data_IF_325364356862
#
_entry.id   IF_325364356862
#
_cell.length_a   1.000
_cell.length_b   1.000
_cell.length_c   1.000
_cell.angle_alpha   90.00
_cell.angle_beta   90.00
_cell.angle_gamma   90.00
#
_symmetry.space_group_name_H-M   'P 1'
#
loop_
_entity.id
_entity.type
_entity.pdbx_description
1 polymer ?
#
# COMPACT_ATOMS: atom_id res chain seq x y z
N UNK A 1 -8.30 -16.90 10.72
CA UNK A 1 -8.19 -16.63 9.41
C UNK A 1 -7.53 -15.11 9.35
N UNK A 2 -6.66 -14.78 9.66
CA UNK A 2 -6.39 -13.23 9.43
C UNK A 2 -5.85 -12.80 8.51
N UNK A 3 -7.09 -11.77 8.32
CA UNK A 3 -7.09 -10.67 7.18
C UNK A 3 -6.17 -10.17 7.02
N UNK A 4 -5.65 -9.88 5.90
CA UNK A 4 -3.97 -8.72 5.35
C UNK A 4 -4.71 -7.57 6.44
N UNK A 5 -4.03 -6.91 7.19
CA UNK A 5 -3.65 -5.58 7.54
C UNK A 5 -3.55 -4.50 6.86
N UNK A 6 -2.91 -4.45 5.62
CA UNK A 6 -2.48 -3.75 4.62
C UNK A 6 -3.88 -3.47 3.90
N UNK A 7 -4.43 -4.71 3.68
CA UNK A 7 -5.62 -4.73 2.73
C UNK A 7 -7.05 -4.16 3.26
N UNK A 8 -6.89 -4.24 4.99
CA UNK A 8 -7.66 -3.90 5.23
C UNK A 8 -7.46 -2.06 5.74
N UNK A 9 -6.63 -1.75 5.81
CA UNK A 9 -6.67 -0.46 5.84
C UNK A 9 -6.71 0.25 4.79
N UNK A 10 -6.30 -0.43 3.42
CA UNK A 10 -6.79 0.66 2.10
C UNK A 10 -8.27 0.02 1.91
N UNK A 11 -8.96 -1.11 2.26
CA UNK A 11 -10.55 -1.03 2.42
C UNK A 11 -11.32 0.00 2.97
N UNK A 12 -11.16 0.63 4.13
CA UNK A 12 -11.24 1.36 5.08
C UNK A 12 -10.68 3.09 4.45
N UNK A 13 -9.93 3.04 3.81
CA UNK A 13 -8.66 4.51 3.16
C UNK A 13 -8.20 5.14 4.24
N UNK A 14 -8.26 3.92 5.65
CA UNK A 14 -6.99 4.24 6.85
C UNK A 14 -5.73 4.30 6.42
N UNK A 15 -5.05 5.41 6.26
CA UNK A 15 -3.72 5.90 5.50
C UNK A 15 -3.22 5.78 6.84
N UNK A 16 -3.74 6.70 8.28
CA UNK A 16 -3.24 6.63 8.98
C UNK A 16 -2.65 5.80 9.49
N UNK A 17 -3.82 4.42 9.75
CA UNK A 17 -3.33 2.99 10.04
C UNK A 17 -1.47 2.41 9.85
N UNK A 18 -1.06 2.62 9.27
CA UNK A 18 0.38 2.45 8.23
C UNK A 18 1.36 2.55 9.34
N UNK A 19 2.17 3.49 10.01
CA UNK A 19 3.36 3.63 10.90
C UNK A 19 2.74 2.49 11.85
N UNK A 20 1.58 2.09 12.46
CA UNK A 20 1.62 1.27 13.26
C UNK A 20 1.53 -0.38 12.74
N UNK A 21 1.48 -0.39 11.63
CA UNK A 21 1.76 -1.86 11.32
C UNK A 21 3.15 -2.33 10.79
N UNK A 22 3.70 -1.41 10.76
CA UNK A 22 5.60 -1.83 9.78
C UNK A 22 6.10 -1.15 11.61
N UNK A 23 7.31 -2.62 11.14
CA UNK A 23 8.43 -2.44 11.82
C UNK A 23 9.12 -1.06 11.89
N UNK A 24 9.98 -0.56 12.33
CA UNK A 24 10.99 0.44 12.03
C UNK A 24 12.11 0.80 11.05
N UNK A 25 12.59 -0.89 10.98
CA UNK A 25 13.30 -0.90 9.35
C UNK A 25 12.53 -1.83 8.82
N UNK A 26 11.33 -1.91 8.52
CA UNK A 26 10.30 -2.22 7.56
C UNK A 26 10.53 -1.83 5.94
N UNK A 27 10.32 -2.03 5.35
CA UNK A 27 10.63 -2.35 3.57
C UNK A 27 9.33 -2.60 2.90
N UNK A 28 8.98 -1.86 1.58
CA UNK A 28 7.92 -1.89 1.30
C UNK A 28 8.08 -2.08 -0.65
N UNK A 29 7.92 -3.01 -1.24
CA UNK A 29 8.50 -3.33 -2.75
C UNK A 29 7.16 -3.21 -3.30
N UNK A 30 6.73 -2.11 -4.15
CA UNK A 30 6.18 -1.56 -5.01
C UNK A 30 6.84 -2.14 -7.00
N UNK A 31 5.30 -2.77 -7.28
CA UNK A 31 6.05 -2.44 -8.48
C UNK A 31 7.30 -1.15 -9.70
N UNK A 32 7.18 -0.48 -9.03
CA UNK A 32 7.86 0.71 -9.43
C UNK A 32 9.05 0.93 -8.64
N UNK A 33 9.24 1.25 -7.38
CA UNK A 33 10.27 0.87 -6.59
C UNK A 33 10.33 -0.12 -5.19
N UNK A 34 11.36 0.36 -4.81
CA UNK A 34 11.61 0.24 -3.29
C UNK A 34 11.78 1.52 -2.33
N UNK A 35 10.56 1.24 -1.07
CA UNK A 35 11.15 2.28 0.05
C UNK A 35 11.02 1.66 1.11
N UNK A 36 12.81 2.34 1.87
CA UNK A 36 13.27 0.86 2.93
C UNK A 36 12.66 2.48 3.97
N UNK A 37 12.39 1.71 5.08
CA UNK A 37 11.88 2.24 6.36
C UNK A 37 10.75 2.67 6.94
N UNK A 38 10.38 2.31 8.09
CA UNK A 38 8.90 3.07 7.90
C UNK A 38 8.10 4.26 7.73
N UNK A 39 8.81 5.37 7.59
CA UNK A 39 8.79 7.08 7.29
C UNK A 39 8.16 6.52 5.48
N UNK A 40 9.08 6.23 5.12
CA UNK A 40 8.83 5.93 3.35
C UNK A 40 7.73 4.82 2.97
N UNK A 41 8.12 3.82 3.57
CA UNK A 41 7.13 2.96 3.51
C UNK A 41 5.54 2.98 3.82
N UNK A 42 5.35 3.69 5.15
CA UNK A 42 3.90 4.22 5.22
C UNK A 42 3.38 5.55 4.49
N UNK A 43 4.17 6.06 3.76
CA UNK A 43 3.51 7.08 3.12
C UNK A 43 3.37 6.50 1.72
N UNK A 44 3.66 5.79 1.20
CA UNK A 44 3.37 5.25 0.27
C UNK A 44 2.42 4.35 -0.12
N UNK A 45 2.27 3.52 1.23
CA UNK A 45 0.79 3.04 1.43
C UNK A 45 -0.19 3.72 2.19
N UNK A 46 0.33 4.34 2.31
CA UNK A 46 -1.10 5.45 2.93
C UNK A 46 -1.65 6.14 1.61
N UNK A 47 -0.68 6.95 0.40
CA UNK A 47 -1.27 7.26 -0.84
C UNK A 47 -2.14 5.95 -1.41
N UNK A 48 -1.49 4.79 -1.26
CA UNK A 48 -2.06 3.66 -2.10
C UNK A 48 -3.80 3.62 -1.34
N UNK A 49 -4.25 3.49 -0.30
CA UNK A 49 -5.16 3.58 0.54
C UNK A 49 -6.09 4.83 0.08
N UNK A 50 -5.80 5.99 -0.41
CA UNK A 50 -5.99 7.08 -1.02
C UNK A 50 -6.39 7.42 -2.56
N UNK A 51 -5.86 6.20 -3.91
CA UNK A 51 -5.64 6.45 -5.18
C UNK A 51 -6.73 4.76 -5.52
N UNK A 52 -6.81 3.84 -4.56
CA UNK A 52 -7.05 2.69 -4.82
C UNK A 52 -9.04 2.74 -4.17
N UNK A 53 -10.11 2.12 -5.25
CA UNK A 53 -11.25 2.14 -4.90
C UNK A 53 -11.95 0.95 -4.64
N UNK A 54 -12.68 0.81 -4.19
CA UNK A 54 -13.17 -1.05 -4.32
C UNK A 54 -12.13 -2.09 -3.92
N UNK A 55 -11.08 -1.80 -2.55
CA UNK A 55 -10.37 -2.82 -2.40
C UNK A 55 -11.43 -4.02 -2.01
N UNK A 56 -11.04 -5.48 -2.66
CA UNK A 56 -12.02 -6.64 -2.54
C UNK A 56 -10.91 -8.12 -1.77
N UNK A 57 -10.37 -8.10 -0.77
CA UNK A 57 -9.89 -9.13 -0.51
C UNK A 57 -10.02 -10.57 -1.64
N UNK A 58 -8.95 -11.62 -1.22
CA UNK A 58 -9.52 -12.53 -2.50
C UNK A 58 -8.79 -13.85 -1.67
N UNK A 59 -8.19 -14.67 -2.16
CA UNK A 59 -8.07 -16.06 -1.28
C UNK A 59 -6.63 -15.56 -0.78
N UNK A 60 -6.12 -16.00 0.15
CA UNK A 60 -5.26 -15.98 1.17
C UNK A 60 -3.85 -17.48 1.00
N UNK A 61 -3.02 -17.40 0.75
CA UNK A 61 -1.86 -18.54 1.13
C UNK A 61 -0.59 -18.17 1.84
N UNK A 62 -0.37 -19.18 2.35
CA UNK A 62 0.88 -18.94 3.67
C UNK A 62 0.00 -18.88 5.10
N UNK A 63 1.05 -18.98 6.36
CA UNK A 63 0.50 -18.80 7.60
C UNK A 63 1.59 -17.69 8.42
N UNK A 64 0.89 -17.33 9.36
CA UNK A 64 1.63 -16.50 10.45
C UNK A 64 2.28 -15.16 9.96
N UNK A 65 3.81 -15.82 9.61
CA UNK A 65 4.77 -15.00 9.20
C UNK A 65 5.10 -14.49 8.04
N UNK A 66 4.23 -15.17 6.92
CA UNK A 66 4.66 -14.82 5.64
C UNK A 66 3.33 -15.59 5.06
N UNK A 67 2.55 -14.43 4.70
CA UNK A 67 1.40 -14.48 4.11
C UNK A 67 1.05 -13.81 2.69
N UNK A 68 0.30 -14.45 1.63
CA UNK A 68 0.44 -13.66 0.29
C UNK A 68 -1.37 -13.80 0.38
N UNK A 69 -1.70 -12.43 0.05
CA UNK A 69 -3.47 -12.03 -0.38
C UNK A 69 -3.28 -11.25 -1.62
N UNK A 70 -4.37 -12.44 -2.53
CA UNK A 70 -5.02 -11.65 -3.87
C UNK A 70 -5.67 -10.98 -3.18
N UNK A 71 -6.38 -9.81 -3.96
CA UNK A 71 -7.04 -8.58 -4.43
C UNK A 71 -7.62 -7.89 -5.63
N UNK A 72 -8.59 -7.45 -5.73
CA UNK A 72 -9.12 -6.68 -6.73
C UNK A 72 -9.11 -5.11 -6.34
N UNK A 73 -8.96 -4.37 -7.02
CA UNK A 73 -9.87 -2.94 -6.76
C UNK A 73 -9.74 -1.90 -7.99
N UNK A 74 -10.22 -0.86 -8.05
CA UNK A 74 -10.83 -0.15 -8.86
C UNK A 74 -9.74 1.32 -8.88
N UNK A 75 -9.47 1.76 -9.86
CA UNK A 75 -8.68 3.19 -9.90
C UNK A 75 -9.32 4.00 -11.30
N UNK A 76 -10.15 4.94 -11.02
CA UNK A 76 -10.59 5.69 -12.16
C UNK A 76 -11.76 4.46 -13.07
N UNK A 77 -12.49 3.89 -12.37
CA UNK A 77 -13.34 2.55 -12.96
C UNK A 77 -13.04 1.53 -13.70
N UNK A 78 -11.69 1.47 -13.34
CA UNK A 78 -10.93 0.54 -14.03
C UNK A 78 -10.56 -0.58 -12.95
N UNK A 79 -10.44 -1.75 -13.30
CA UNK A 79 -10.11 -2.94 -12.68
C UNK A 79 -8.76 -3.07 -12.65
N UNK A 80 -7.97 -3.20 -11.30
CA UNK A 80 -6.99 -3.58 -10.93
C UNK A 80 -7.09 -4.98 -10.19
N UNK A 81 -6.19 -5.97 -10.66
CA UNK A 81 -5.57 -7.33 -9.80
C UNK A 81 -4.46 -7.37 -9.62
N UNK A 82 -4.34 -7.71 -7.65
CA UNK A 82 -3.00 -7.82 -7.33
C UNK A 82 -2.55 -8.71 -6.48
N UNK A 83 -1.33 -8.90 -5.77
CA UNK A 83 -1.11 -9.55 -4.87
C UNK A 83 -0.40 -9.26 -3.98
N UNK A 84 -0.22 -9.09 -2.31
CA UNK A 84 0.19 -8.41 -1.39
C UNK A 84 0.83 -9.49 -0.32
N UNK A 85 2.45 -9.70 -0.38
CA UNK A 85 2.67 -10.79 0.55
C UNK A 85 3.54 -9.76 1.87
N UNK A 86 2.87 -9.79 3.03
CA UNK A 86 3.09 -9.53 4.24
C UNK A 86 4.00 -10.49 4.88
N UNK A 87 5.17 -10.34 4.86
CA UNK A 87 6.10 -10.77 6.17
C UNK A 87 6.59 -10.11 7.39
N UNK A 88 6.64 -10.73 8.50
CA UNK A 88 6.11 -10.29 9.81
C UNK A 88 7.71 -10.82 10.48
N UNK A 89 7.70 -10.05 11.46
CA UNK A 89 8.79 -10.17 12.69
C UNK A 89 8.38 -11.17 14.25
N UNK A 90 8.81 -11.67 15.04
CA UNK A 90 8.28 -12.39 15.96
C UNK A 90 7.69 -11.47 16.66
N UNK A 91 7.65 -10.27 16.50
CA UNK A 91 6.63 -9.55 17.22
C UNK A 91 5.29 -9.12 16.47
N UNK A 92 5.03 -9.81 15.54
CA UNK A 92 4.33 -9.36 14.80
C UNK A 92 3.86 -7.83 14.03
N UNK A 93 4.82 -7.44 13.57
CA UNK A 93 5.45 -6.29 12.97
C UNK A 93 5.50 -6.41 11.61
N UNK A 94 5.16 -6.22 10.63
CA UNK A 94 5.20 -6.21 9.53
C UNK A 94 6.88 -5.83 9.18
N UNK A 95 7.70 -6.17 8.55
CA UNK A 95 9.36 -6.45 8.03
C UNK A 95 9.47 -6.13 6.20
N UNK A 96 8.68 -6.44 6.03
CA UNK A 96 8.60 -6.31 4.49
C UNK A 96 7.39 -6.54 3.95
N UNK A 97 6.77 -5.79 2.85
CA UNK A 97 5.93 -5.90 2.59
C UNK A 97 5.86 -5.47 0.52
N UNK A 98 5.24 -6.71 -0.39
CA UNK A 98 5.83 -6.67 -1.44
C UNK A 98 4.69 -6.32 -2.06
N UNK A 99 4.34 -5.46 -3.01
CA UNK A 99 3.02 -5.59 -3.81
C UNK A 99 3.51 -6.18 -5.16
N UNK A 100 2.21 -6.57 -6.00
CA UNK A 100 2.01 -6.74 -7.59
C UNK A 100 0.83 -6.54 -7.82
N UNK A 101 0.85 -6.14 -9.09
CA UNK A 101 -0.25 -4.99 -9.69
C UNK A 101 -0.91 -5.46 -11.04
N UNK A 102 -1.74 -5.73 -11.47
CA UNK A 102 -2.11 -5.85 -13.03
C UNK A 102 -3.31 -5.37 -13.44
N UNK A 103 -3.80 -4.63 -14.67
CA UNK A 103 -2.72 -4.29 -15.79
C UNK A 103 -1.80 -3.46 -15.67
N UNK A 104 -0.75 -3.00 -16.17
CA UNK A 104 0.02 -1.84 -16.31
C UNK A 104 -0.86 -0.85 -16.92
N UNK A 105 -1.73 -0.77 -17.72
CA UNK A 105 -2.72 0.54 -18.42
C UNK A 105 -2.68 1.61 -17.19
N UNK A 106 -3.74 0.38 -16.30
CA UNK A 106 -4.27 0.92 -15.29
C UNK A 106 -3.17 1.23 -13.71
N UNK A 107 -2.78 0.67 -14.20
CA UNK A 107 -0.93 0.79 -12.45
C UNK A 107 -0.49 1.74 -13.31
N UNK A 108 -0.10 2.19 -14.57
CA UNK A 108 0.82 3.80 -15.11
C UNK A 108 -0.64 4.98 -14.62
N UNK A 109 -1.59 4.55 -14.47
CA UNK A 109 -2.39 5.80 -14.43
C UNK A 109 -2.77 5.84 -13.12
N UNK A 110 -2.68 5.18 -12.01
CA UNK A 110 -2.67 5.20 -10.66
C UNK A 110 -1.61 5.75 -10.25
N UNK A 111 -0.53 5.64 -10.60
CA UNK A 111 1.28 6.09 -10.89
C UNK A 111 0.86 7.31 -10.61
N UNK A 112 0.28 7.83 -11.80
CA UNK A 112 0.28 9.26 -11.95
C UNK A 112 -0.71 10.38 -11.06
N UNK A 113 -1.74 9.95 -10.68
CA UNK A 113 -2.43 10.37 -9.55
C UNK A 113 -1.32 10.74 -8.27
N UNK A 114 -0.69 9.23 -8.14
CA UNK A 114 0.04 9.39 -7.07
C UNK A 114 1.03 10.39 -6.86
N UNK A 115 1.63 11.01 -8.40
CA UNK A 115 2.68 11.76 -8.68
C UNK A 115 2.08 13.26 -8.30
N UNK A 116 0.80 13.78 -8.62
CA UNK A 116 0.14 14.26 -8.52
C UNK A 116 -0.21 14.61 -7.63
N UNK A 117 -0.39 14.03 -6.30
CA UNK A 117 -0.69 13.99 -4.68
C UNK A 117 0.12 14.65 -4.13
N UNK A 118 1.28 13.99 -4.36
CA UNK A 118 2.84 14.46 -3.95
C UNK A 118 3.00 15.67 -3.87
N UNK A 119 2.98 15.68 -5.42
CA UNK A 119 3.44 17.79 -5.92
C UNK A 119 2.07 18.35 -4.80
N UNK A 120 0.92 18.13 -4.74
CA UNK A 120 0.07 18.55 -4.17
C UNK A 120 0.34 19.09 -3.02
N UNK A 121 1.03 18.11 -2.10
CA UNK A 121 1.52 18.14 -0.43
C UNK A 121 2.70 18.74 -0.30
N UNK A 122 3.54 18.28 -1.64
CA UNK A 122 4.80 19.71 -1.51
C UNK A 122 4.43 21.25 -1.42
N UNK A 123 3.10 21.34 -2.42
CA UNK A 123 3.04 22.92 -2.61
C UNK A 123 2.31 23.25 -1.41
N UNK A 124 1.31 22.49 -0.71
CA UNK A 124 0.98 23.27 0.66
C UNK A 124 1.82 23.11 1.49
N UNK A 125 2.67 22.14 1.68
CA UNK A 125 3.22 22.78 2.77
C UNK A 125 4.51 23.99 2.41
N UNK A 126 4.94 24.27 1.18
CA UNK A 126 5.91 25.31 1.17
C UNK A 126 4.79 26.72 0.85
N UNK A 127 3.55 26.55 0.90
CA UNK A 127 2.29 27.18 0.95
C UNK A 127 2.36 27.87 2.81
N UNK A 128 2.59 27.04 3.12
CA UNK A 128 2.65 26.68 4.78
C UNK A 128 3.30 27.55 5.90
N UNK A 129 4.86 27.68 4.97
CA UNK A 129 5.65 27.78 5.70
C UNK A 129 6.15 29.57 5.61
N UNK A 130 5.46 30.22 4.55
CA UNK A 130 5.61 31.10 4.09
C UNK A 130 4.69 32.50 5.47
#
# INVERSE_FOLDING_TARGET
>A
MTESAVLQAWRSGDAAAMPFLLAENATFSSPVADYAGRPAASRVLGLIAQVLDEVRPGQEWGTGDDVVSAFTARFGGAEMQGMLREERDRAGALVHVTLYLRPYRTLRAAIARMTELLAQRSAQRDGTDR
#
